data_IF_307910132133
#
_entry.id   IF_307910132133
#
_cell.length_a   1.000
_cell.length_b   1.000
_cell.length_c   1.000
_cell.angle_alpha   90.00
_cell.angle_beta   90.00
_cell.angle_gamma   90.00
#
_symmetry.space_group_name_H-M   'P 1'
#
loop_
_entity.id
_entity.type
_entity.pdbx_description
1 polymer ?
#
# COMPACT_ATOMS: atom_id res chain seq x y z
N UNK A 1 26.56 50.71 5.38
CA UNK A 1 26.05 51.42 5.53
C UNK A 1 25.50 52.08 3.67
N UNK A 2 24.52 51.92 2.88
CA UNK A 2 23.25 52.25 3.50
C UNK A 2 22.40 51.13 3.07
N UNK A 3 21.80 50.76 4.10
CA UNK A 3 20.50 51.24 4.44
C UNK A 3 19.36 51.40 3.98
N UNK A 4 18.03 51.00 4.32
CA UNK A 4 16.66 50.87 4.33
C UNK A 4 15.99 51.03 3.00
N UNK A 5 14.60 50.23 3.04
CA UNK A 5 13.67 50.33 4.01
C UNK A 5 12.82 49.05 3.15
N UNK A 6 11.36 48.91 4.13
CA UNK A 6 10.97 47.63 3.46
C UNK A 6 9.35 47.56 3.17
N UNK A 7 8.48 46.52 3.12
CA UNK A 7 7.10 46.16 3.41
C UNK A 7 6.20 46.50 2.08
N UNK A 8 5.12 45.74 2.17
CA UNK A 8 4.05 45.06 3.13
C UNK A 8 3.68 43.55 2.00
N UNK A 9 2.37 43.20 3.05
CA UNK A 9 1.72 41.78 2.88
C UNK A 9 1.41 40.94 2.48
N UNK A 10 1.21 39.40 2.81
CA UNK A 10 0.36 38.64 2.54
C UNK A 10 0.22 37.81 4.01
N UNK A 11 -0.16 38.21 5.18
CA UNK A 11 -1.03 37.31 5.50
C UNK A 11 -1.69 36.06 5.02
N UNK A 12 -1.34 34.73 6.24
CA UNK A 12 -3.00 34.18 6.29
C UNK A 12 -2.68 33.32 5.47
N UNK A 13 -2.64 31.75 5.32
CA UNK A 13 -3.27 30.87 5.24
C UNK A 13 -2.60 29.74 6.10
N UNK A 14 -3.14 29.47 7.26
CA UNK A 14 -3.36 28.24 8.28
C UNK A 14 -3.77 27.19 8.13
N UNK A 15 -3.29 25.96 7.83
CA UNK A 15 -3.74 24.71 7.47
C UNK A 15 -5.02 24.22 7.89
N UNK A 16 -5.72 24.59 7.05
CA UNK A 16 -7.25 24.05 7.30
C UNK A 16 -7.25 22.54 7.67
N UNK A 17 -6.76 21.95 8.75
CA UNK A 17 -7.69 20.76 9.32
C UNK A 17 -7.62 19.68 8.12
N UNK A 18 -7.33 19.23 8.24
CA UNK A 18 -7.16 17.30 8.14
C UNK A 18 -8.62 16.90 9.04
N UNK A 19 -9.38 17.47 10.02
CA UNK A 19 -10.40 16.80 10.87
C UNK A 19 -11.31 16.71 9.54
N UNK A 20 -11.79 17.37 8.43
CA UNK A 20 -12.61 17.29 7.41
C UNK A 20 -12.63 15.94 6.54
N UNK A 21 -11.48 15.54 6.31
CA UNK A 21 -11.21 13.99 5.18
C UNK A 21 -11.32 12.92 6.00
N UNK A 22 -11.71 12.93 7.48
CA UNK A 22 -11.84 11.79 7.68
C UNK A 22 -13.70 11.10 8.39
N UNK A 23 -14.11 12.38 8.11
CA UNK A 23 -15.31 12.20 8.43
C UNK A 23 -16.34 11.47 7.25
N UNK A 24 -15.71 11.93 5.94
CA UNK A 24 -16.09 11.27 4.65
C UNK A 24 -15.60 9.47 4.67
N UNK A 25 -14.64 9.38 5.13
CA UNK A 25 -14.68 7.75 4.83
C UNK A 25 -15.29 7.01 6.09
N UNK A 26 -15.08 7.56 7.06
CA UNK A 26 -16.50 7.10 8.05
C UNK A 26 -17.71 6.41 7.53
N UNK A 27 -17.86 7.09 6.24
CA UNK A 27 -19.45 7.14 5.96
C UNK A 27 -19.50 6.15 4.71
N UNK A 28 -18.56 6.19 3.74
CA UNK A 28 -18.45 5.00 2.47
C UNK A 28 -18.20 3.72 3.29
N UNK A 29 -17.37 3.22 4.57
CA UNK A 29 -17.05 1.73 4.82
C UNK A 29 -18.50 1.56 5.59
N UNK A 30 -19.34 2.48 6.29
CA UNK A 30 -20.47 1.69 7.20
C UNK A 30 -21.55 1.40 5.94
N UNK A 31 -21.56 1.66 4.23
CA UNK A 31 -22.45 1.42 3.55
C UNK A 31 -22.10 -0.14 3.02
N UNK A 32 -20.56 -0.43 3.31
CA UNK A 32 -20.74 -1.75 2.66
C UNK A 32 -20.94 -2.73 3.45
N UNK A 33 -21.01 -2.40 4.98
CA UNK A 33 -21.40 -4.02 5.66
C UNK A 33 -22.97 -4.02 6.03
N UNK A 34 -23.93 -3.30 5.68
CA UNK A 34 -25.18 -3.28 5.88
C UNK A 34 -26.04 -4.52 5.22
N UNK A 35 -25.24 -5.02 5.31
CA UNK A 35 -26.35 -6.67 5.11
C UNK A 35 -26.64 -7.24 6.62
N UNK A 36 -26.54 -6.38 7.76
CA UNK A 36 -27.18 -7.35 8.73
C UNK A 36 -28.42 -6.61 9.12
N UNK A 37 -28.82 -8.13 9.29
CA UNK A 37 -30.18 -8.24 9.46
C UNK A 37 -30.54 -7.86 10.95
N UNK A 38 -31.22 -6.65 11.62
CA UNK A 38 -31.48 -6.05 12.54
C UNK A 38 -31.79 -6.44 13.08
N UNK A 39 -31.15 -7.72 14.51
CA UNK A 39 -31.99 -8.16 15.35
C UNK A 39 -32.01 -7.33 16.81
N UNK A 40 -33.14 -6.50 16.82
CA UNK A 40 -33.25 -5.41 17.83
C UNK A 40 -32.90 -5.97 19.47
N UNK A 41 -31.79 -5.75 19.75
CA UNK A 41 -32.02 -6.19 21.14
C UNK A 41 -32.70 -5.55 22.05
N UNK A 42 -33.88 -5.68 22.78
CA UNK A 42 -35.14 -5.40 23.42
C UNK A 42 -34.35 -4.81 25.07
N UNK A 43 -34.83 -3.64 24.75
CA UNK A 43 -34.46 -2.61 25.74
C UNK A 43 -35.01 -3.03 27.17
N UNK A 44 -34.06 -3.01 28.43
CA UNK A 44 -34.37 -3.76 29.29
C UNK A 44 -33.67 -2.52 30.19
N UNK A 45 -34.28 -1.65 30.87
CA UNK A 45 -33.86 -0.44 31.53
C UNK A 45 -32.93 -1.06 33.01
N UNK A 46 -31.88 -0.32 32.85
CA UNK A 46 -30.50 -0.25 34.03
C UNK A 46 -31.04 0.40 35.40
N UNK A 47 -30.86 -0.63 35.88
CA UNK A 47 -31.19 -0.19 37.30
C UNK A 47 -30.63 1.28 37.82
N UNK A 48 -30.90 2.27 38.40
CA UNK A 48 -31.07 3.61 38.36
C UNK A 48 -29.28 3.30 39.57
N UNK A 49 -28.69 4.24 39.15
CA UNK A 49 -26.57 4.33 39.12
C UNK A 49 -26.95 6.11 40.36
N UNK A 50 -26.36 6.09 40.78
CA UNK A 50 -26.17 6.98 42.06
C UNK A 50 -25.52 8.51 40.85
N UNK A 51 -26.31 9.31 40.65
CA UNK A 51 -26.18 10.36 39.59
C UNK A 51 -24.65 11.28 40.03
N UNK A 52 -23.71 10.66 39.59
CA UNK A 52 -22.26 11.34 39.30
C UNK A 52 -22.47 12.87 38.34
N UNK A 53 -22.37 13.71 38.75
CA UNK A 53 -22.44 14.82 37.99
C UNK A 53 -21.92 14.58 36.38
N UNK A 54 -20.35 13.67 36.43
CA UNK A 54 -19.78 13.55 35.22
C UNK A 54 -20.74 12.61 34.20
N UNK A 55 -21.50 11.65 34.85
CA UNK A 55 -22.21 10.88 33.98
C UNK A 55 -23.47 11.42 33.33
N UNK A 56 -23.64 12.64 33.51
CA UNK A 56 -25.18 13.81 32.85
C UNK A 56 -23.95 14.51 32.23
N UNK A 57 -23.12 14.60 32.35
CA UNK A 57 -21.96 15.22 31.44
C UNK A 57 -21.58 14.43 29.81
N UNK A 58 -20.99 13.11 30.43
CA UNK A 58 -21.24 12.66 29.38
C UNK A 58 -22.38 12.15 28.53
N UNK A 59 -23.06 12.06 29.07
CA UNK A 59 -24.11 11.44 28.17
C UNK A 59 -25.26 12.85 27.50
N UNK A 60 -24.82 13.55 28.17
CA UNK A 60 -25.45 15.09 26.99
C UNK A 60 -24.79 15.62 26.50
N UNK A 61 -23.16 15.47 26.33
CA UNK A 61 -22.08 15.66 24.92
C UNK A 61 -22.72 14.45 23.98
N UNK A 62 -22.79 13.11 24.42
CA UNK A 62 -22.91 12.30 23.71
C UNK A 62 -24.12 12.46 22.42
N UNK A 63 -25.15 12.82 23.22
CA UNK A 63 -26.42 12.82 22.71
C UNK A 63 -26.37 14.64 21.81
N UNK A 64 -25.84 15.41 22.32
CA UNK A 64 -25.31 16.09 21.25
C UNK A 64 -25.15 16.00 19.97
N UNK A 65 -23.53 15.22 20.16
CA UNK A 65 -22.75 14.71 18.90
C UNK A 65 -23.64 13.71 17.80
N UNK A 66 -24.29 13.31 18.88
CA UNK A 66 -25.37 12.24 17.76
C UNK A 66 -25.96 13.15 16.94
N UNK A 67 -26.99 14.05 17.66
CA UNK A 67 -28.00 15.03 16.79
C UNK A 67 -27.16 15.85 15.93
N UNK A 68 -26.08 16.77 16.30
CA UNK A 68 -24.98 17.28 15.36
C UNK A 68 -25.04 16.82 14.07
N UNK A 69 -24.39 15.28 14.52
CA UNK A 69 -23.93 14.20 13.25
C UNK A 69 -25.77 13.79 12.55
N UNK A 70 -26.45 13.81 12.76
CA UNK A 70 -27.60 13.54 11.91
C UNK A 70 -28.19 14.69 11.37
N UNK A 71 -28.16 15.71 12.06
CA UNK A 71 -28.69 16.95 11.59
C UNK A 71 -27.54 17.63 10.64
N UNK A 72 -26.15 17.24 9.99
CA UNK A 72 -25.25 17.64 9.70
C UNK A 72 -25.55 16.21 7.88
N UNK A 73 -26.31 15.05 8.18
CA UNK A 73 -26.40 14.42 7.18
C UNK A 73 -27.54 14.45 6.29
N UNK A 74 -28.62 15.26 7.70
CA UNK A 74 -30.00 15.47 7.09
C UNK A 74 -29.59 16.96 5.95
N UNK A 75 -28.80 18.08 6.43
CA UNK A 75 -28.68 18.60 5.55
C UNK A 75 -27.82 18.62 4.81
N UNK A 76 -27.00 17.61 4.32
CA UNK A 76 -25.89 17.51 2.99
C UNK A 76 -26.86 16.36 2.31
N UNK A 77 -27.58 15.70 2.46
CA UNK A 77 -28.54 14.74 2.02
C UNK A 77 -29.80 15.90 1.28
N UNK A 78 -29.71 17.02 1.54
CA UNK A 78 -30.84 18.63 1.11
C UNK A 78 -30.02 18.77 -0.07
N UNK A 79 -28.34 18.87 0.42
CA UNK A 79 -27.73 19.48 -0.91
C UNK A 79 -27.25 18.83 -1.73
N UNK A 80 -27.10 17.51 -1.66
CA UNK A 80 -27.02 16.68 -2.89
C UNK A 80 -28.37 16.89 -4.51
N UNK A 81 -29.55 17.00 -3.36
CA UNK A 81 -30.51 16.51 -3.83
C UNK A 81 -31.06 18.17 -5.07
N UNK A 82 -30.59 18.96 -4.50
CA UNK A 82 -31.03 20.61 -4.94
C UNK A 82 -29.86 21.37 -5.55
N UNK A 83 -29.09 20.83 -5.53
CA UNK A 83 -27.86 21.86 -5.77
C UNK A 83 -26.86 21.42 -7.02
N UNK A 84 -27.18 22.20 -8.50
CA UNK A 84 -25.92 21.65 -9.74
C UNK A 84 -24.86 21.47 -9.85
N UNK A 85 -24.17 22.75 -9.75
CA UNK A 85 -22.63 22.89 -8.97
C UNK A 85 -22.02 21.77 -8.08
N UNK A 86 -23.00 21.70 -7.02
CA UNK A 86 -22.79 20.65 -5.86
C UNK A 86 -22.24 18.91 -6.66
N UNK A 87 -23.20 18.42 -7.66
CA UNK A 87 -22.71 17.14 -8.36
C UNK A 87 -22.10 17.82 -9.17
N UNK A 88 -21.38 18.72 -9.78
CA UNK A 88 -20.31 18.82 -10.78
C UNK A 88 -18.98 18.50 -10.07
N UNK A 89 -19.01 19.26 -9.10
CA UNK A 89 -18.02 19.27 -7.69
C UNK A 89 -18.04 17.73 -7.25
N UNK A 90 -19.02 17.25 -6.75
CA UNK A 90 -18.37 15.42 -6.43
C UNK A 90 -18.18 14.71 -7.28
N UNK A 91 -18.68 14.96 -8.71
CA UNK A 91 -18.00 13.86 -9.79
C UNK A 91 -16.87 14.38 -10.25
N UNK A 92 -16.47 15.69 -9.85
CA UNK A 92 -15.19 16.31 -10.18
C UNK A 92 -13.82 15.37 -8.88
N UNK A 93 -14.48 15.55 -7.73
CA UNK A 93 -13.80 15.26 -6.97
C UNK A 93 -13.77 13.31 -6.69
N UNK A 94 -15.15 12.57 -6.82
CA UNK A 94 -15.01 11.12 -7.67
C UNK A 94 -13.73 10.87 -8.14
N UNK A 95 -13.60 11.57 -9.17
CA UNK A 95 -12.73 11.52 -10.72
C UNK A 95 -11.45 11.85 -10.18
N UNK A 96 -10.75 12.73 -9.30
CA UNK A 96 -9.65 13.18 -8.62
C UNK A 96 -9.22 11.85 -8.04
N UNK A 97 -10.01 11.37 -7.08
CA UNK A 97 -9.56 10.49 -5.63
C UNK A 97 -9.48 9.08 -6.26
N UNK A 98 -10.28 8.52 -7.77
CA UNK A 98 -9.94 7.57 -8.45
C UNK A 98 -8.73 7.66 -9.17
N UNK A 99 -8.47 8.63 -9.80
CA UNK A 99 -6.94 9.36 -10.30
C UNK A 99 -5.72 9.20 -9.29
N UNK A 100 -5.78 9.68 -7.89
CA UNK A 100 -4.78 9.63 -7.18
C UNK A 100 -4.99 7.99 -6.26
N UNK A 101 -5.93 7.36 -6.17
CA UNK A 101 -6.10 5.94 -5.92
C UNK A 101 -4.52 5.42 -7.27
N UNK A 102 -5.39 6.05 -8.43
CA UNK A 102 -4.76 4.65 -9.30
C UNK A 102 -2.82 5.20 -9.34
N UNK A 103 -2.80 6.80 -9.52
CA UNK A 103 -1.54 7.52 -9.32
C UNK A 103 -0.77 6.88 -8.14
N UNK A 104 -1.15 6.41 -6.87
CA UNK A 104 -0.34 6.03 -5.73
C UNK A 104 -0.31 4.39 -6.04
N UNK A 105 -1.50 3.87 -6.26
CA UNK A 105 -1.22 2.61 -6.62
C UNK A 105 0.44 2.29 -7.47
N UNK A 106 0.11 3.05 -8.46
CA UNK A 106 1.22 2.61 -9.58
C UNK A 106 2.81 3.31 -9.17
N UNK A 107 2.95 4.44 -8.01
CA UNK A 107 4.15 4.72 -7.24
C UNK A 107 4.23 3.74 -6.38
N UNK A 108 3.35 3.30 -5.67
CA UNK A 108 3.59 1.86 -4.80
C UNK A 108 4.40 1.08 -5.72
N UNK A 109 4.04 0.46 -6.50
CA UNK A 109 4.75 0.04 -7.65
C UNK A 109 5.59 -0.04 -7.86
N UNK A 110 6.24 1.37 -8.22
CA UNK A 110 7.63 1.53 -9.24
C UNK A 110 8.39 2.15 -8.16
N UNK A 111 7.66 2.20 -6.62
CA UNK A 111 8.92 2.38 -5.22
C UNK A 111 9.28 1.16 -4.86
N UNK A 112 8.22 -0.07 -5.02
CA UNK A 112 8.74 -1.49 -4.41
C UNK A 112 9.73 -1.67 -5.68
N UNK A 113 9.32 -1.45 -6.78
CA UNK A 113 10.82 -2.09 -8.03
C UNK A 113 11.70 -1.47 -7.57
N UNK A 114 12.21 0.10 -7.29
CA UNK A 114 13.23 1.11 -6.59
C UNK A 114 13.75 0.33 -5.55
N UNK A 115 12.82 -0.23 -4.59
CA UNK A 115 13.49 -0.52 -3.65
C UNK A 115 14.45 -2.03 -4.11
N UNK A 116 13.87 -3.08 -4.81
CA UNK A 116 14.31 -4.20 -4.81
C UNK A 116 15.42 -4.17 -5.85
N UNK A 117 15.16 -2.89 -6.94
CA UNK A 117 16.89 -2.14 -7.87
C UNK A 117 18.25 -2.33 -6.60
N UNK A 118 17.90 -1.11 -5.64
CA UNK A 118 18.60 -0.34 -4.61
C UNK A 118 19.46 -2.19 -3.81
N UNK A 119 18.64 -3.06 -3.20
CA UNK A 119 18.52 -3.84 -2.74
C UNK A 119 19.64 -5.04 -3.49
N UNK A 120 19.42 -5.09 -4.76
CA UNK A 120 20.07 -5.68 -5.97
C UNK A 120 21.64 -5.21 -6.10
N UNK A 121 21.39 -3.77 -6.31
CA UNK A 121 22.92 -3.04 -6.27
C UNK A 121 23.77 -3.12 -5.13
N UNK A 122 23.04 -3.37 -3.71
CA UNK A 122 23.59 -2.76 -2.50
C UNK A 122 24.51 -4.54 -2.56
N UNK A 123 23.71 -6.09 -2.87
CA UNK A 123 24.52 -7.18 -2.91
C UNK A 123 25.37 -7.29 -3.96
N UNK A 124 25.44 -6.42 -4.64
CA UNK A 124 26.29 -6.31 -5.71
C UNK A 124 27.82 -6.18 -4.97
N UNK A 125 27.50 -5.11 -4.19
CA UNK A 125 28.49 -3.90 -3.89
C UNK A 125 28.95 -4.55 -2.65
N UNK A 126 28.19 -5.62 -2.16
CA UNK A 126 28.93 -6.47 -1.00
C UNK A 126 30.50 -7.44 -1.26
N UNK A 127 30.22 -7.83 -2.23
CA UNK A 127 30.66 -8.86 -3.17
C UNK A 127 30.33 -10.37 -2.64
N UNK A 128 31.08 -11.03 -3.82
CA UNK A 128 30.55 -12.47 -3.77
C UNK A 128 31.86 -13.25 -3.56
N UNK A 129 32.04 -14.58 -2.39
CA UNK A 129 33.23 -15.03 -1.82
C UNK A 129 33.65 -15.86 -3.26
N UNK A 130 35.50 -15.66 -4.15
CA UNK A 130 35.24 -16.47 -5.07
C UNK A 130 35.82 -18.12 -4.97
N UNK A 131 36.37 -18.13 -3.31
CA UNK A 131 36.91 -19.53 -3.19
C UNK A 131 35.76 -20.44 -3.27
N UNK A 132 36.09 -21.62 -3.91
CA UNK A 132 34.92 -22.68 -4.25
C UNK A 132 34.38 -23.25 -3.10
N UNK A 133 34.99 -23.61 -1.53
CA UNK A 133 34.77 -23.85 -0.71
C UNK A 133 33.54 -23.13 0.20
N UNK A 134 34.10 -21.29 0.05
CA UNK A 134 33.12 -20.83 0.71
C UNK A 134 32.12 -20.11 -0.46
N UNK A 135 32.52 -20.42 -1.52
CA UNK A 135 31.31 -19.94 -2.55
C UNK A 135 29.74 -21.28 -2.14
N UNK A 136 30.26 -22.53 -1.63
CA UNK A 136 29.34 -23.47 -1.23
C UNK A 136 28.64 -23.26 0.29
N UNK A 137 28.70 -22.66 1.02
CA UNK A 137 28.83 -22.52 2.22
C UNK A 137 27.99 -20.88 2.31
N UNK A 138 28.28 -20.32 1.61
CA UNK A 138 27.09 -19.11 0.97
C UNK A 138 26.33 -19.28 0.46
N UNK A 139 26.14 -20.28 -0.68
CA UNK A 139 24.97 -21.18 -1.24
C UNK A 139 23.91 -21.42 -0.45
N UNK A 140 24.47 -22.59 0.49
CA UNK A 140 23.91 -23.26 1.17
C UNK A 140 22.72 -22.27 2.11
N UNK A 141 23.75 -21.35 3.01
CA UNK A 141 23.20 -20.18 3.82
C UNK A 141 21.89 -19.07 3.09
N UNK A 142 22.39 -18.82 1.80
CA UNK A 142 21.95 -18.16 1.09
C UNK A 142 20.27 -18.82 0.72
N UNK A 143 20.25 -20.00 0.43
CA UNK A 143 18.91 -20.86 0.51
C UNK A 143 18.30 -21.21 1.49
N UNK A 144 19.05 -21.60 2.58
CA UNK A 144 18.50 -21.97 4.00
C UNK A 144 17.51 -20.74 4.56
N UNK A 145 18.43 -18.87 4.00
CA UNK A 145 17.58 -18.37 4.60
C UNK A 145 16.55 -17.58 3.42
N UNK A 146 16.70 -17.62 2.06
CA UNK A 146 15.48 -17.71 1.34
C UNK A 146 14.43 -18.46 1.41
N UNK A 147 14.61 -19.65 1.72
CA UNK A 147 13.21 -20.49 2.27
C UNK A 147 12.55 -20.48 3.48
N UNK A 148 13.60 -19.73 4.84
CA UNK A 148 13.01 -19.11 5.91
C UNK A 148 12.03 -18.13 5.53
N UNK A 149 12.91 -16.99 4.52
CA UNK A 149 11.74 -15.88 4.28
C UNK A 149 10.95 -16.00 3.69
N UNK A 150 10.68 -17.01 2.26
CA UNK A 150 9.62 -17.42 1.63
C UNK A 150 8.51 -18.04 2.03
N UNK A 151 8.58 -18.59 3.56
CA UNK A 151 7.33 -18.35 4.43
C UNK A 151 6.17 -17.66 4.68
N UNK A 152 7.02 -16.43 4.62
CA UNK A 152 6.12 -14.77 4.41
C UNK A 152 6.09 -14.42 3.30
N UNK A 153 4.81 -14.27 3.08
CA UNK A 153 4.51 -13.59 1.44
C UNK A 153 5.15 -11.86 1.57
N UNK A 154 4.77 -11.37 2.77
CA UNK A 154 5.47 -9.85 3.07
C UNK A 154 6.88 -9.94 2.72
N UNK A 155 7.62 -10.58 3.28
CA UNK A 155 9.04 -10.82 2.78
C UNK A 155 9.46 -11.13 1.56
N UNK A 156 8.94 -11.52 0.82
CA UNK A 156 8.60 -11.89 -1.00
C UNK A 156 10.06 -11.44 -1.22
N UNK A 157 10.03 -9.97 -1.19
CA UNK A 157 11.65 -9.12 -1.26
C UNK A 157 12.59 -9.90 -0.72
N UNK A 158 12.89 -9.83 0.08
CA UNK A 158 14.29 -9.91 0.83
C UNK A 158 14.55 -12.26 0.65
N UNK A 159 13.74 -12.90 0.19
CA UNK A 159 13.82 -14.12 0.00
C UNK A 159 13.85 -14.42 -1.12
N UNK A 160 13.82 -13.37 -2.51
CA UNK A 160 14.18 -12.97 -3.68
C UNK A 160 15.62 -12.67 -3.71
N UNK A 161 16.01 -11.83 -2.75
CA UNK A 161 17.38 -11.36 -2.70
C UNK A 161 18.21 -12.75 -2.64
N UNK A 162 17.40 -13.40 -1.67
CA UNK A 162 18.80 -14.65 -1.20
C UNK A 162 18.85 -15.83 -1.91
N UNK A 163 17.66 -15.70 -2.60
CA UNK A 163 17.75 -16.25 -4.13
C UNK A 163 18.72 -16.07 -5.14
N UNK A 164 18.77 -14.60 -5.61
CA UNK A 164 19.36 -14.33 -6.16
C UNK A 164 20.90 -14.51 -6.01
N UNK A 165 21.54 -14.00 -4.63
CA UNK A 165 22.61 -14.25 -4.11
C UNK A 165 23.20 -15.86 -4.54
N UNK A 166 22.23 -16.70 -3.92
CA UNK A 166 22.50 -18.48 -4.40
C UNK A 166 22.59 -18.12 -5.85
N UNK A 167 21.91 -18.17 -6.98
CA UNK A 167 22.25 -18.14 -8.52
C UNK A 167 23.44 -17.71 -8.92
N UNK A 168 24.13 -16.37 -8.19
CA UNK A 168 25.14 -15.28 -8.41
C UNK A 168 26.56 -16.37 -8.18
N UNK A 169 26.14 -17.78 -7.05
CA UNK A 169 27.51 -17.93 -6.92
C UNK A 169 27.80 -19.23 -7.59
N UNK A 170 26.42 -19.83 -8.25
CA UNK A 170 26.64 -21.33 -8.61
C UNK A 170 27.08 -21.41 -10.48
N UNK A 171 27.24 -22.47 -10.65
CA UNK A 171 28.15 -22.81 -12.29
C UNK A 171 27.11 -22.62 -12.90
N UNK A 172 25.86 -23.32 -12.74
CA UNK A 172 24.85 -23.43 -13.90
C UNK A 172 23.31 -22.71 -13.28
N UNK A 173 23.71 -21.37 -13.16
CA UNK A 173 22.10 -21.23 -12.89
C UNK A 173 20.63 -21.77 -13.44
N UNK A 174 20.81 -22.38 -14.75
CA UNK A 174 19.63 -22.53 -15.48
C UNK A 174 19.61 -24.21 -14.89
N UNK A 175 19.91 -25.01 -14.16
CA UNK A 175 19.55 -25.84 -13.53
C UNK A 175 18.67 -25.69 -11.62
N UNK A 176 19.12 -24.34 -11.49
CA UNK A 176 19.20 -24.11 -10.13
C UNK A 176 17.23 -23.91 -10.10
N UNK A 177 17.14 -22.94 -11.43
CA UNK A 177 15.73 -22.15 -11.44
C UNK A 177 14.75 -23.22 -11.91
N UNK A 178 15.27 -24.51 -12.28
CA UNK A 178 14.06 -25.05 -12.83
C UNK A 178 13.94 -26.22 -11.47
N UNK A 179 14.60 -25.67 -10.23
CA UNK A 179 14.13 -26.59 -8.94
C UNK A 179 13.47 -25.14 -8.10
N UNK A 180 14.28 -24.12 -7.99
CA UNK A 180 13.18 -23.08 -7.07
C UNK A 180 11.86 -22.95 -7.88
N UNK A 181 11.08 -23.06 -9.39
CA UNK A 181 10.38 -23.14 -9.70
C UNK A 181 9.03 -24.43 -9.25
N UNK A 182 9.67 -25.07 -8.88
CA UNK A 182 8.73 -26.34 -8.26
C UNK A 182 8.72 -26.23 -6.48
N UNK A 183 10.02 -25.87 -6.05
CA UNK A 183 10.05 -25.68 -4.88
C UNK A 183 9.57 -24.29 -3.65
N UNK A 184 9.76 -22.79 -5.11
CA UNK A 184 9.71 -21.64 -4.27
C UNK A 184 8.11 -21.38 -4.31
N UNK A 185 7.32 -20.53 -3.49
CA UNK A 185 6.02 -20.58 -4.15
C UNK A 185 6.36 -18.88 -4.90
N UNK A 186 4.90 -19.08 -5.77
CA UNK A 186 5.25 -17.93 -7.06
C UNK A 186 5.32 -16.60 -7.04
N UNK A 187 4.86 -15.77 -5.72
CA UNK A 187 5.01 -14.31 -5.35
C UNK A 187 6.68 -14.23 -5.38
N UNK A 188 7.34 -15.03 -4.75
CA UNK A 188 8.76 -14.93 -4.82
C UNK A 188 9.24 -14.81 -6.17
N UNK A 189 9.18 -15.64 -7.04
CA UNK A 189 9.61 -16.22 -8.50
C UNK A 189 9.47 -14.91 -9.25
N UNK A 190 7.79 -14.08 -9.24
CA UNK A 190 7.77 -13.08 -9.51
C UNK A 190 8.95 -11.99 -9.19
N UNK A 191 9.06 -11.85 -8.11
CA UNK A 191 10.25 -10.85 -8.07
C UNK A 191 11.16 -11.16 -8.12
N UNK A 192 11.77 -12.08 -8.17
CA UNK A 192 13.18 -12.73 -8.70
C UNK A 192 13.51 -12.45 -10.06
N UNK A 193 12.48 -12.93 -11.10
CA UNK A 193 12.68 -12.83 -12.68
C UNK A 193 12.50 -11.37 -12.85
N UNK A 194 11.95 -10.60 -11.76
CA UNK A 194 12.06 -8.44 -11.93
C UNK A 194 13.98 -8.34 -11.89
N UNK A 195 14.41 -9.14 -10.50
CA UNK A 195 15.89 -9.09 -10.19
C UNK A 195 16.95 -9.33 -11.06
N UNK A 196 16.43 -10.30 -11.90
CA UNK A 196 16.89 -11.51 -12.98
C UNK A 196 16.82 -10.48 -13.97
N UNK A 197 15.97 -9.76 -14.76
CA UNK A 197 16.13 -9.09 -15.61
C UNK A 197 16.78 -7.37 -15.44
N UNK A 198 16.96 -6.99 -14.31
CA UNK A 198 17.64 -6.13 -13.77
C UNK A 198 19.38 -6.27 -14.35
N UNK A 199 19.73 -7.21 -13.92
CA UNK A 199 20.81 -8.37 -13.62
C UNK A 199 21.49 -8.90 -15.07
N UNK A 200 21.62 -8.62 -16.31
CA UNK A 200 22.44 -9.23 -17.40
C UNK A 200 23.08 -10.21 -17.24
N UNK A 201 23.76 -9.77 -16.25
CA UNK A 201 25.14 -11.13 -16.05
C UNK A 201 24.90 -12.40 -15.85
N UNK A 202 23.51 -12.68 -15.12
CA UNK A 202 23.07 -13.86 -15.16
C UNK A 202 22.31 -14.40 -16.62
N UNK A 203 23.11 -14.58 -17.16
CA UNK A 203 22.53 -14.96 -18.79
C UNK A 203 21.61 -16.70 -18.22
N UNK A 204 20.30 -16.45 -17.42
CA UNK A 204 19.84 -17.31 -17.93
C UNK A 204 19.01 -17.99 -19.20
N UNK A 205 19.81 -18.45 -19.98
CA UNK A 205 19.51 -18.63 -21.55
C UNK A 205 17.69 -18.93 -21.48
N UNK A 206 16.88 -18.36 -21.98
CA UNK A 206 15.40 -18.38 -22.37
C UNK A 206 14.86 -19.86 -20.74
N UNK A 207 14.84 -18.88 -20.47
CA UNK A 207 13.70 -19.61 -18.76
C UNK A 207 12.24 -18.78 -19.40
N UNK A 208 12.03 -20.32 -20.70
CA UNK A 208 10.66 -20.44 -20.83
C UNK A 208 9.76 -21.37 -19.80
N UNK A 209 10.21 -20.63 -18.33
CA UNK A 209 8.79 -21.14 -17.29
C UNK A 209 7.61 -20.23 -17.84
N UNK A 210 6.61 -20.79 -18.45
CA UNK A 210 5.40 -20.16 -18.17
C UNK A 210 5.07 -18.72 -17.11
N UNK A 211 5.40 -18.04 -17.13
CA UNK A 211 5.05 -16.54 -16.77
C UNK A 211 4.16 -16.27 -17.64
N UNK A 212 3.02 -16.72 -18.08
CA UNK A 212 2.07 -15.94 -18.25
C UNK A 212 1.77 -14.33 -17.98
N UNK A 213 3.05 -13.63 -18.15
CA UNK A 213 2.79 -12.60 -17.85
C UNK A 213 1.68 -11.85 -18.59
N UNK A 214 0.37 -11.56 -17.99
CA UNK A 214 -0.47 -10.52 -19.12
C UNK A 214 -0.27 -9.24 -19.56
N UNK A 215 1.07 -8.98 -20.26
CA UNK A 215 1.82 -8.31 -20.23
C UNK A 215 1.21 -7.61 -21.75
N UNK A 216 0.00 -8.36 -22.24
CA UNK A 216 -0.71 -8.48 -23.44
C UNK A 216 -1.95 -7.63 -22.82
N UNK A 217 -2.48 -7.28 -21.13
CA UNK A 217 -3.78 -6.76 -20.86
C UNK A 217 -3.45 -5.35 -20.16
N UNK A 218 -2.00 -4.82 -20.27
CA UNK A 218 -1.75 -2.92 -20.25
C UNK A 218 -2.90 -2.68 -21.67
N UNK A 219 -3.66 -2.01 -20.85
CA UNK A 219 -4.46 -0.71 -22.02
C UNK A 219 -3.86 0.11 -22.45
N UNK A 220 -2.92 0.17 -23.41
CA UNK A 220 -2.28 0.88 -24.06
C UNK A 220 -3.24 2.20 -23.91
N UNK A 221 -2.67 2.93 -23.26
CA UNK A 221 -3.32 4.53 -22.87
C UNK A 221 -3.00 4.98 -23.86
N UNK A 222 -3.65 5.52 -25.23
CA UNK A 222 -3.23 5.98 -26.32
C UNK A 222 -2.73 7.64 -25.84
N UNK A 223 -1.69 7.81 -25.89
CA UNK A 223 -0.95 9.63 -26.08
C UNK A 223 -1.76 10.03 -27.44
N UNK A 224 -2.82 10.63 -27.21
CA UNK A 224 -3.55 11.05 -28.63
C UNK A 224 -5.07 12.32 -27.87
#
# INVERSE_FOLDING_TARGET
PPALRPSPNSQSAAPLTRAHLSAIFVFSSALHCCNLKAKLPSATPPKSPKMSQTSTIVTASVAAAVTGLVAYVAYFDYQRRNKAEFRRELRRNERKQHKAEKEEAQQETVRQRQAIKQAVDEAKDEGFPTDVEQKEAYFLQQVSEGETLSADPTRAVEAALAFYKGLKVYPTPGDLIGIYDKTVPKPVLDVLAEMIAYDDSLNIGQYQGGINADLGNIPTVGLD
#
